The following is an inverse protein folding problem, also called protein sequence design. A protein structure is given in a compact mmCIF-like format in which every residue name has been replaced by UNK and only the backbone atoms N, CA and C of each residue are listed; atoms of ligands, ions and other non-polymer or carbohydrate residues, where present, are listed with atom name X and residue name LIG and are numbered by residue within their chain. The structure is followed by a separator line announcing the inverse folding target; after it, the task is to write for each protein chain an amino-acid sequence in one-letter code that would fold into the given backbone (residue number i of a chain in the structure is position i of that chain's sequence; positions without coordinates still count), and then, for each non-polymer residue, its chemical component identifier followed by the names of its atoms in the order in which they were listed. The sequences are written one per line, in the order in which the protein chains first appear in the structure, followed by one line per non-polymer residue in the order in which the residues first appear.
data_IF_355303203559
#
_entry.id   IF_355303203559
#
_cell.length_a   1.000
_cell.length_b   1.000
_cell.length_c   1.000
_cell.angle_alpha   90.00
_cell.angle_beta   90.00
_cell.angle_gamma   90.00
#
_symmetry.space_group_name_H-M   'P 1'
#
loop_
_entity.id
_entity.type
_entity.pdbx_description
1 polymer ?
#
# COMPACT_ATOMS: atom_id res chain seq x y z
N UNK A 1 31.75 -25.81 35.12
CA UNK A 1 32.04 -24.59 35.98
C UNK A 1 32.02 -23.50 34.44
N UNK A 2 30.82 -22.74 34.02
CA UNK A 2 30.56 -22.01 33.09
C UNK A 2 31.41 -20.83 33.76
N UNK A 3 32.37 -20.62 32.74
CA UNK A 3 33.15 -19.50 33.25
C UNK A 3 32.10 -18.12 32.76
N UNK A 4 31.47 -17.45 33.49
CA UNK A 4 30.57 -16.45 33.72
C UNK A 4 31.54 -14.71 33.60
N UNK A 5 32.58 -15.03 33.20
CA UNK A 5 33.76 -14.11 32.77
C UNK A 5 32.83 -12.66 31.80
N UNK A 6 32.97 -11.71 32.21
CA UNK A 6 31.91 -10.75 31.41
C UNK A 6 32.98 -10.92 29.77
N UNK A 7 32.00 -10.55 28.78
CA UNK A 7 32.94 -10.11 27.42
C UNK A 7 34.01 -9.12 27.06
N UNK A 8 35.36 -9.66 26.55
CA UNK A 8 36.04 -9.32 26.22
C UNK A 8 36.41 -8.84 25.05
N UNK A 9 37.18 -7.89 24.40
CA UNK A 9 37.85 -7.92 23.10
C UNK A 9 39.38 -7.03 23.01
N UNK A 10 39.99 -7.84 23.36
CA UNK A 10 41.66 -6.93 23.39
C UNK A 10 42.36 -7.21 22.38
N UNK A 11 42.84 -6.19 21.35
CA UNK A 11 43.53 -6.25 20.03
C UNK A 11 44.91 -5.72 20.78
N UNK A 12 45.72 -6.51 19.62
CA UNK A 12 47.23 -6.43 20.05
C UNK A 12 48.03 -6.36 18.36
N UNK A 13 48.36 -5.40 18.01
CA UNK A 13 49.29 -4.94 17.39
C UNK A 13 50.47 -5.10 17.22
N UNK A 14 51.14 -5.98 16.37
CA UNK A 14 52.63 -6.39 16.08
C UNK A 14 52.92 -6.59 14.56
N UNK A 15 53.62 -5.46 14.50
CA UNK A 15 53.77 -4.34 13.54
C UNK A 15 52.72 -4.18 12.43
N UNK A 16 52.59 -4.94 11.12
CA UNK A 16 51.35 -5.04 10.53
C UNK A 16 50.51 -6.30 10.75
N UNK A 17 50.31 -6.82 11.43
CA UNK A 17 49.12 -7.89 12.26
C UNK A 17 48.70 -7.27 13.38
N UNK A 18 47.34 -7.35 12.84
CA UNK A 18 46.19 -6.70 13.95
C UNK A 18 45.55 -8.35 15.00
N UNK A 19 46.05 -8.77 16.05
CA UNK A 19 45.59 -9.83 16.41
C UNK A 19 44.90 -10.11 17.48
N UNK A 20 43.50 -9.90 17.49
CA UNK A 20 42.08 -9.94 18.07
C UNK A 20 42.12 -11.00 18.99
N UNK A 21 41.99 -11.05 20.72
CA UNK A 21 41.74 -12.09 21.49
C UNK A 21 39.85 -11.74 22.04
N UNK A 22 39.46 -12.99 21.67
CA UNK A 22 37.69 -12.96 22.31
C UNK A 22 38.07 -14.00 23.31
N UNK A 23 37.36 -13.23 24.38
CA UNK A 23 37.11 -13.97 25.76
C UNK A 23 35.99 -13.78 26.40
N UNK A 24 35.26 -14.41 27.32
CA UNK A 24 34.34 -14.56 28.10
C UNK A 24 32.62 -13.98 27.44
N UNK A 25 31.47 -14.14 28.45
CA UNK A 25 30.06 -13.94 27.75
C UNK A 25 29.40 -13.34 26.95
N UNK A 26 29.16 -13.53 25.51
CA UNK A 26 29.03 -12.23 24.96
C UNK A 26 27.02 -12.38 24.97
N UNK A 27 26.55 -11.56 25.45
CA UNK A 27 25.06 -11.14 25.36
C UNK A 27 24.75 -10.14 24.58
N UNK A 28 23.64 -10.32 23.61
CA UNK A 28 22.94 -8.93 22.98
C UNK A 28 22.16 -7.74 24.09
N UNK A 29 21.87 -8.48 25.67
CA UNK A 29 21.28 -7.13 26.83
C UNK A 29 22.66 -6.56 26.87
N UNK A 30 24.14 -6.80 26.72
CA UNK A 30 25.01 -6.19 27.72
C UNK A 30 25.50 -5.23 26.22
N UNK A 31 25.12 -5.26 25.07
CA UNK A 31 25.81 -4.76 23.83
C UNK A 31 27.48 -5.13 23.91
N UNK A 32 27.84 -4.32 23.18
CA UNK A 32 29.54 -4.49 22.84
C UNK A 32 30.27 -4.09 24.05
N UNK A 33 31.33 -5.17 24.64
CA UNK A 33 32.41 -4.56 25.38
C UNK A 33 33.29 -3.43 24.63
N UNK A 34 33.22 -2.23 25.98
CA UNK A 34 34.03 -1.00 25.66
C UNK A 34 35.44 -1.25 25.25
N UNK A 35 35.66 -0.55 24.00
CA UNK A 35 36.80 -0.65 23.21
C UNK A 35 36.65 -1.38 21.69
N UNK A 36 35.41 -2.08 21.19
CA UNK A 36 35.11 -3.10 20.10
C UNK A 36 34.91 -2.07 19.08
N UNK A 37 34.53 -0.83 19.23
CA UNK A 37 34.21 -0.40 17.90
C UNK A 37 35.75 0.71 17.65
N UNK A 38 36.67 1.02 18.63
CA UNK A 38 38.05 1.15 18.45
C UNK A 38 38.53 0.04 17.36
N UNK A 39 38.61 -1.21 18.20
CA UNK A 39 39.13 -2.24 17.56
C UNK A 39 39.01 -2.61 15.93
N UNK A 40 37.51 -2.34 16.02
CA UNK A 40 36.86 -1.96 14.15
C UNK A 40 37.61 -0.80 13.42
N UNK A 41 37.39 0.15 13.93
CA UNK A 41 38.07 1.22 13.52
C UNK A 41 39.75 0.98 13.04
N UNK A 42 40.78 0.60 13.88
CA UNK A 42 41.89 -0.02 13.60
C UNK A 42 41.97 -1.18 12.54
N UNK A 43 41.13 -1.96 12.38
CA UNK A 43 40.90 -2.66 11.52
C UNK A 43 40.95 -2.08 9.95
N UNK A 44 40.43 -1.52 9.69
CA UNK A 44 40.27 -0.22 8.88
C UNK A 44 41.43 0.73 8.17
N UNK A 45 41.85 0.83 9.00
CA UNK A 45 43.89 1.89 9.04
C UNK A 45 44.27 0.93 7.71
N UNK A 46 44.98 1.60 6.98
CA UNK A 46 45.82 1.30 5.99
C UNK A 46 46.81 1.03 6.13
N UNK A 47 47.84 0.83 7.48
CA UNK A 47 48.95 0.08 8.11
C UNK A 47 48.85 -1.24 8.03
N UNK A 48 47.38 -1.86 8.06
CA UNK A 48 47.45 -3.61 8.55
C UNK A 48 47.13 -4.11 7.58
N UNK A 49 47.81 -5.74 7.03
CA UNK A 49 48.25 -5.93 6.05
C UNK A 49 47.65 -7.72 6.62
N UNK A 50 47.73 -7.87 7.53
CA UNK A 50 46.97 -9.49 7.63
C UNK A 50 46.07 -9.37 9.17
N UNK A 51 45.17 -10.24 9.29
CA UNK A 51 44.39 -9.84 10.56
C UNK A 51 44.34 -11.04 11.10
N UNK A 52 44.32 -11.69 12.50
CA UNK A 52 44.24 -12.75 13.37
C UNK A 52 43.15 -12.82 14.57
N UNK A 53 42.41 -13.45 14.38
CA UNK A 53 41.15 -13.59 15.31
C UNK A 53 41.64 -14.75 16.19
N UNK A 54 41.90 -14.69 17.44
CA UNK A 54 41.84 -16.26 18.07
C UNK A 54 40.64 -16.27 19.78
N UNK A 55 40.22 -16.86 19.93
CA UNK A 55 39.30 -17.28 21.04
C UNK A 55 39.76 -17.55 22.82
N UNK A 56 39.90 -17.44 23.30
CA UNK A 56 40.62 -18.09 24.65
C UNK A 56 39.44 -17.35 25.77
N UNK A 57 39.15 -18.69 26.01
CA UNK A 57 37.69 -18.74 27.10
C UNK A 57 36.49 -18.00 27.43
N UNK A 58 36.43 -18.72 25.57
CA UNK A 58 34.79 -17.97 25.38
C UNK A 58 33.38 -18.83 26.37
N UNK A 59 33.02 -18.22 26.70
CA UNK A 59 31.82 -18.34 27.33
C UNK A 59 30.56 -18.78 26.58
N UNK A 60 29.38 -18.48 26.99
CA UNK A 60 28.22 -18.26 26.61
C UNK A 60 28.48 -17.21 24.99
N UNK A 61 27.70 -17.53 24.29
CA UNK A 61 28.11 -16.30 22.64
C UNK A 61 26.36 -16.73 22.13
N UNK A 62 26.29 -15.54 21.74
CA UNK A 62 25.34 -15.09 20.81
C UNK A 62 25.11 -14.57 19.50
N UNK A 63 24.27 -13.42 19.31
CA UNK A 63 24.09 -12.98 17.77
C UNK A 63 25.09 -11.45 17.80
N UNK A 64 25.04 -11.09 19.11
CA UNK A 64 26.03 -10.18 19.64
C UNK A 64 27.50 -10.16 19.05
N UNK A 65 28.00 -11.29 19.40
CA UNK A 65 29.82 -11.97 18.95
C UNK A 65 29.73 -11.90 17.53
N UNK A 66 28.43 -12.54 17.01
CA UNK A 66 28.36 -12.75 15.79
C UNK A 66 28.79 -11.76 14.66
N UNK A 67 28.15 -10.34 15.49
CA UNK A 67 27.48 -9.23 14.77
C UNK A 67 29.00 -8.35 14.79
N UNK A 68 29.77 -8.47 16.02
CA UNK A 68 31.27 -7.75 15.88
C UNK A 68 32.27 -8.91 14.95
N UNK A 69 32.21 -9.99 14.83
CA UNK A 69 32.85 -10.33 14.15
C UNK A 69 32.46 -10.34 12.41
N UNK A 70 31.10 -10.22 12.28
CA UNK A 70 30.91 -9.67 11.09
C UNK A 70 31.10 -8.56 10.45
N UNK A 71 31.58 -7.86 11.07
CA UNK A 71 31.95 -6.56 11.18
C UNK A 71 33.38 -6.00 10.66
N UNK A 72 34.05 -7.00 11.53
CA UNK A 72 35.57 -7.17 12.08
C UNK A 72 36.12 -7.52 10.79
N UNK A 73 35.49 -9.12 9.98
CA UNK A 73 35.89 -9.82 8.89
C UNK A 73 35.73 -9.19 7.75
N UNK A 74 34.55 -8.25 7.71
CA UNK A 74 34.02 -7.96 6.79
C UNK A 74 34.68 -6.20 6.06
N UNK A 75 35.38 -5.84 7.65
CA UNK A 75 36.18 -4.56 6.87
C UNK A 75 36.90 -4.98 6.43
N UNK A 76 38.11 -6.75 6.66
CA UNK A 76 39.45 -6.94 6.19
C UNK A 76 39.16 -7.64 5.06
N UNK A 77 38.02 -8.32 4.31
CA UNK A 77 37.72 -8.70 3.17
C UNK A 77 37.47 -7.89 1.97
N UNK A 78 36.79 -5.94 2.46
CA UNK A 78 36.51 -5.45 1.91
C UNK A 78 37.82 -4.51 1.20
N UNK A 79 39.15 -4.93 2.26
CA UNK A 79 40.52 -4.75 1.77
C UNK A 79 41.61 -5.77 1.29
N UNK A 80 40.77 -6.98 1.00
CA UNK A 80 41.42 -8.58 0.19
C UNK A 80 42.71 -8.85 1.71
N UNK A 81 42.75 -8.36 2.86
CA UNK A 81 43.45 -8.68 4.06
C UNK A 81 43.36 -10.09 4.66
N UNK A 82 44.35 -11.06 3.94
CA UNK A 82 44.40 -12.13 4.48
C UNK A 82 43.83 -12.35 6.40
N UNK A 83 42.61 -13.13 6.17
CA UNK A 83 41.84 -13.25 7.89
C UNK A 83 42.68 -14.84 8.63
N UNK A 84 43.24 -15.01 9.43
CA UNK A 84 43.28 -16.55 10.25
C UNK A 84 42.66 -15.91 11.13
N UNK A 85 41.64 -17.20 11.15
CA UNK A 85 41.15 -17.50 12.39
C UNK A 85 41.45 -18.78 13.01
N UNK A 86 40.89 -19.29 14.78
CA UNK A 86 41.51 -19.71 15.19
C UNK A 86 40.16 -19.84 16.04
N UNK A 87 39.27 -20.26 15.89
CA UNK A 87 37.35 -20.30 16.26
C UNK A 87 36.74 -21.32 16.97
N UNK A 88 35.90 -21.92 17.21
CA UNK A 88 35.15 -22.89 18.05
C UNK A 88 34.12 -23.24 16.61
N UNK A 89 34.66 -24.43 16.04
CA UNK A 89 34.13 -25.08 15.18
C UNK A 89 32.62 -24.65 14.51
N UNK A 90 31.90 -24.39 15.81
CA UNK A 90 30.51 -24.33 15.58
C UNK A 90 30.32 -22.44 15.17
N UNK A 91 30.97 -21.60 15.67
CA UNK A 91 31.25 -19.97 15.15
C UNK A 91 31.75 -20.32 14.19
N UNK A 92 32.81 -20.77 13.96
CA UNK A 92 33.24 -20.38 12.59
C UNK A 92 32.95 -21.01 11.05
N UNK A 93 31.57 -22.15 11.20
CA UNK A 93 30.45 -22.48 10.42
C UNK A 93 29.76 -21.65 10.54
N UNK A 94 29.33 -20.58 11.19
CA UNK A 94 28.29 -19.66 11.20
C UNK A 94 28.65 -18.41 10.29
N UNK A 95 30.05 -17.66 10.76
CA UNK A 95 31.12 -17.04 9.83
C UNK A 95 30.76 -17.55 8.61
N UNK A 96 31.19 -18.48 7.99
CA UNK A 96 31.12 -19.06 6.95
C UNK A 96 30.00 -19.11 6.14
N UNK A 97 28.70 -19.65 6.83
CA UNK A 97 27.77 -19.05 6.08
C UNK A 97 27.23 -17.69 5.71
N UNK A 98 27.97 -17.05 6.70
CA UNK A 98 26.96 -15.62 7.13
C UNK A 98 27.76 -14.81 5.39
N UNK A 99 29.45 -15.00 5.39
CA UNK A 99 29.79 -14.90 4.35
C UNK A 99 29.49 -15.96 3.20
N UNK A 100 29.03 -16.80 3.35
CA UNK A 100 28.92 -17.55 1.83
C UNK A 100 27.46 -16.82 0.94
N UNK A 101 26.64 -16.54 1.60
CA UNK A 101 25.53 -15.56 0.96
C UNK A 101 26.07 -14.15 0.17
N UNK A 102 25.84 -14.00 -1.14
CA UNK A 102 26.35 -12.83 -1.19
C UNK A 102 25.67 -11.54 -1.08
N UNK A 103 25.70 -10.96 -0.09
CA UNK A 103 25.44 -9.85 0.28
C UNK A 103 24.42 -9.34 -1.08
N UNK A 104 22.77 -9.45 -1.35
CA UNK A 104 22.34 -8.41 -2.38
C UNK A 104 22.12 -7.05 -2.17
N UNK A 105 23.45 -6.36 -2.83
CA UNK A 105 23.74 -5.36 -3.12
C UNK A 105 22.49 -4.44 -3.18
N UNK A 106 22.01 -3.36 -2.06
CA UNK A 106 20.21 -2.85 -2.26
C UNK A 106 19.35 -2.89 -1.22
N UNK A 107 19.63 -4.10 0.23
CA UNK A 107 18.61 -4.77 1.04
C UNK A 107 19.16 -3.77 2.28
N UNK A 108 20.30 -3.14 1.94
CA UNK A 108 20.76 -2.17 3.26
C UNK A 108 19.61 -0.85 2.75
N UNK A 109 18.75 -0.29 3.28
CA UNK A 109 18.78 1.09 2.84
C UNK A 109 19.52 2.04 3.63
N UNK A 110 20.59 2.65 2.92
CA UNK A 110 21.27 3.73 2.81
C UNK A 110 20.74 4.74 3.54
N UNK A 111 20.73 5.35 4.54
CA UNK A 111 20.47 6.53 4.77
C UNK A 111 21.21 7.58 4.29
N UNK A 112 21.74 7.77 2.54
CA UNK A 112 22.47 8.44 2.16
C UNK A 112 21.68 9.77 2.07
N UNK A 113 22.17 11.09 2.43
CA UNK A 113 21.14 12.02 1.91
C UNK A 113 21.44 12.41 0.24
N UNK A 114 20.14 11.25 0.28
CA UNK A 114 20.67 11.53 -1.57
C UNK A 114 20.17 12.82 -1.68
N UNK A 115 20.69 13.73 -2.05
CA UNK A 115 20.20 15.41 -2.29
C UNK A 115 18.88 15.25 -3.10
N UNK A 116 18.02 16.33 -3.41
CA UNK A 116 16.93 16.34 -3.76
C UNK A 116 17.57 16.55 -5.68
N UNK A 117 18.18 16.88 -6.33
CA UNK A 117 17.99 16.11 -7.90
C UNK A 117 18.52 14.54 -7.81
N UNK A 118 18.88 14.42 -6.95
CA UNK A 118 19.45 12.20 -6.92
C UNK A 118 18.03 11.82 -6.89
N UNK A 119 17.34 12.42 -5.87
CA UNK A 119 15.45 12.01 -5.74
C UNK A 119 14.93 11.92 -6.88
N UNK A 120 14.79 13.29 -7.32
CA UNK A 120 14.32 13.52 -8.40
C UNK A 120 14.52 13.15 -10.01
N UNK A 121 16.10 12.86 -9.86
CA UNK A 121 16.43 11.95 -10.92
C UNK A 121 16.22 10.09 -10.70
N UNK A 122 16.27 9.92 -9.72
CA UNK A 122 15.39 8.75 -9.69
C UNK A 122 14.06 8.29 -10.08
N UNK A 123 13.23 9.35 -9.27
CA UNK A 123 11.93 9.57 -10.04
C UNK A 123 11.52 9.35 -11.66
N UNK A 124 12.05 10.45 -12.23
CA UNK A 124 12.33 10.28 -13.87
C UNK A 124 12.78 9.19 -14.42
N UNK A 125 13.51 8.12 -13.96
CA UNK A 125 14.64 7.06 -14.74
C UNK A 125 13.26 5.74 -14.52
N UNK A 126 12.61 5.85 -13.05
CA UNK A 126 11.40 4.98 -12.78
C UNK A 126 10.45 5.37 -13.73
N UNK A 127 9.57 6.26 -13.87
CA UNK A 127 8.37 6.77 -14.80
C UNK A 127 8.24 6.09 -15.39
N UNK A 128 9.39 5.86 -16.80
CA UNK A 128 8.70 5.09 -18.08
C UNK A 128 8.81 3.89 -18.05
N UNK A 129 8.80 3.25 -16.85
CA UNK A 129 8.80 1.92 -16.53
C UNK A 129 7.79 1.60 -15.61
N UNK A 130 7.29 2.01 -14.87
CA UNK A 130 5.97 2.33 -14.70
C UNK A 130 5.09 2.34 -15.30
N UNK A 131 4.68 3.48 -16.10
CA UNK A 131 4.46 3.84 -16.98
C UNK A 131 4.12 2.63 -18.47
N UNK A 132 4.90 2.05 -18.76
CA UNK A 132 5.22 1.24 -19.55
C UNK A 132 4.51 -0.59 -18.59
N UNK A 133 4.22 -0.87 -17.79
CA UNK A 133 3.80 -1.40 -17.00
C UNK A 133 2.23 -1.44 -16.94
N UNK A 134 1.81 -0.18 -16.53
CA UNK A 134 0.56 0.41 -16.47
C UNK A 134 -0.24 0.39 -17.73
N UNK A 135 0.24 0.56 -18.31
CA UNK A 135 -0.08 0.40 -20.11
C UNK A 135 -0.42 -1.24 -20.44
N UNK A 136 1.10 -1.70 -20.43
CA UNK A 136 0.51 -3.60 -20.05
C UNK A 136 -0.62 -4.08 -19.60
N UNK A 137 -1.11 -3.45 -18.93
CA UNK A 137 -2.17 -4.05 -17.62
C UNK A 137 -3.25 -4.01 -18.04
N UNK A 138 -2.89 -2.39 -18.83
CA UNK A 138 -4.61 -1.90 -19.94
C UNK A 138 -4.45 -2.61 -20.71
N UNK A 139 -3.49 -2.87 -21.37
CA UNK A 139 -3.82 -3.85 -22.79
C UNK A 139 -4.27 -5.21 -22.40
N UNK A 140 -3.62 -5.80 -21.52
CA UNK A 140 -4.41 -7.39 -21.03
C UNK A 140 -5.94 -7.31 -20.20
N UNK A 141 -6.33 -5.92 -19.63
CA UNK A 141 -7.22 -5.87 -19.04
C UNK A 141 -8.43 -5.89 -21.10
N UNK A 142 -8.11 -5.31 -21.74
CA UNK A 142 -8.82 -4.90 -22.98
C UNK A 142 -9.07 -6.26 -23.49
N UNK A 143 -7.79 -6.94 -23.69
CA UNK A 143 -7.71 -8.09 -24.07
C UNK A 143 -9.03 -9.14 -23.48
N UNK A 144 -8.64 -9.06 -22.06
CA UNK A 144 -9.52 -9.68 -21.11
C UNK A 144 -11.10 -9.41 -21.26
N UNK A 145 -11.53 -8.42 -21.50
CA UNK A 145 -13.35 -8.08 -22.22
C UNK A 145 -13.24 -7.78 -23.36
N UNK A 146 -12.08 -8.33 -24.28
CA UNK A 146 -12.68 -8.56 -25.45
C UNK A 146 -12.97 -10.16 -25.69
N UNK A 147 -12.21 -11.30 -25.02
CA UNK A 147 -12.33 -12.30 -24.92
C UNK A 147 -13.32 -12.45 -24.09
N UNK A 148 -13.69 -12.10 -23.02
CA UNK A 148 -15.23 -12.58 -22.27
C UNK A 148 -16.40 -11.68 -23.34
N UNK A 149 -16.44 -10.64 -24.05
CA UNK A 149 -17.19 -10.59 -25.17
C UNK A 149 -17.96 -11.11 -26.47
N UNK A 150 -16.53 -11.96 -26.48
CA UNK A 150 -16.54 -13.18 -27.79
C UNK A 150 -16.88 -14.67 -26.97
N UNK A 151 -17.43 -14.60 -25.52
CA UNK A 151 -17.91 -15.80 -24.82
C UNK A 151 -16.23 -17.01 -24.67
N UNK A 152 -15.47 -16.52 -24.71
CA UNK A 152 -14.00 -17.40 -24.43
C UNK A 152 -13.36 -17.06 -23.20
N UNK A 153 -14.02 -16.64 -22.47
CA UNK A 153 -13.48 -15.77 -21.02
C UNK A 153 -13.20 -17.61 -20.21
N UNK A 154 -12.51 -17.17 -19.22
CA UNK A 154 -12.43 -18.25 -18.00
C UNK A 154 -12.94 -17.91 -16.68
N UNK A 155 -13.87 -16.66 -16.88
CA UNK A 155 -14.53 -16.19 -15.86
C UNK A 155 -15.66 -17.39 -15.24
N UNK A 156 -15.78 -17.74 -14.39
CA UNK A 156 -16.73 -18.20 -13.83
C UNK A 156 -18.25 -16.94 -13.10
N UNK A 157 -19.67 -17.48 -13.60
CA UNK A 157 -20.17 -16.58 -12.69
C UNK A 157 -20.78 -16.55 -11.53
N UNK A 158 -20.37 -17.56 -10.81
CA UNK A 158 -20.52 -17.49 -9.35
C UNK A 158 -19.73 -16.46 -9.04
N UNK A 159 -17.82 -16.53 -9.29
CA UNK A 159 -17.21 -15.50 -8.78
C UNK A 159 -18.32 -14.04 -8.90
N UNK A 160 -18.00 -13.38 -10.10
CA UNK A 160 -18.87 -12.30 -10.33
C UNK A 160 -20.25 -11.81 -9.59
N UNK A 161 -21.09 -12.95 -9.15
CA UNK A 161 -22.04 -12.65 -8.24
C UNK A 161 -21.35 -12.73 -6.90
N UNK A 162 -20.81 -13.31 -6.31
CA UNK A 162 -20.14 -13.02 -5.22
C UNK A 162 -19.11 -11.96 -4.88
N UNK A 163 -18.68 -11.74 -6.16
CA UNK A 163 -17.85 -9.84 -5.76
C UNK A 163 -19.17 -8.79 -5.60
N UNK A 164 -20.25 -9.07 -6.81
CA UNK A 164 -21.26 -8.45 -6.73
C UNK A 164 -21.93 -7.94 -5.20
N UNK A 165 -22.08 -9.05 -4.41
CA UNK A 165 -22.73 -9.20 -3.31
C UNK A 165 -21.72 -8.66 -2.24
N UNK A 166 -20.11 -8.97 -2.26
CA UNK A 166 -19.76 -8.27 -1.36
C UNK A 166 -19.49 -6.67 -1.91
N UNK A 167 -19.22 -6.38 -2.97
CA UNK A 167 -19.46 -4.95 -3.41
C UNK A 167 -20.81 -3.79 -3.23
N UNK A 168 -21.79 -4.52 -3.06
CA UNK A 168 -22.89 -3.85 -3.08
C UNK A 168 -23.85 -4.33 -1.68
N UNK A 169 -24.46 -5.68 -1.45
CA UNK A 169 -25.03 -5.64 -0.54
C UNK A 169 -24.26 -4.83 0.78
N UNK A 170 -23.34 -5.71 1.25
CA UNK A 170 -22.13 -5.11 2.33
C UNK A 170 -21.73 -4.11 2.44
N UNK A 171 -21.51 -2.67 1.23
CA UNK A 171 -21.52 -1.87 1.42
C UNK A 171 -22.62 -1.00 1.88
N UNK A 172 -23.99 -1.55 1.60
CA UNK A 172 -24.83 -0.57 1.61
C UNK A 172 -25.37 0.16 3.21
N UNK A 173 -25.05 -0.33 3.99
CA UNK A 173 -25.04 0.39 5.17
C UNK A 173 -24.12 1.68 5.63
N UNK A 174 -22.64 1.61 5.34
CA UNK A 174 -21.40 2.15 5.31
C UNK A 174 -22.39 3.60 4.25
N UNK A 175 -22.49 3.36 2.78
CA UNK A 175 -22.68 4.29 2.06
C UNK A 175 -24.08 4.87 2.54
N UNK A 176 -25.35 4.35 3.14
CA UNK A 176 -25.91 4.95 3.64
C UNK A 176 -25.81 6.27 4.47
N UNK A 177 -25.28 5.90 5.77
CA UNK A 177 -24.69 6.55 6.57
C UNK A 177 -24.05 7.87 6.35
N UNK A 178 -22.81 7.65 5.47
CA UNK A 178 -22.12 8.54 5.03
C UNK A 178 -22.73 9.44 3.71
N UNK A 179 -23.48 9.12 2.99
CA UNK A 179 -24.01 9.80 2.05
C UNK A 179 -24.95 10.60 3.06
N UNK A 180 -26.14 10.05 3.90
CA UNK A 180 -26.71 11.01 4.80
C UNK A 180 -26.57 12.24 5.63
N UNK A 181 -25.10 11.48 6.39
CA UNK A 181 -24.45 12.62 6.77
C UNK A 181 -23.83 13.79 6.03
N UNK A 182 -23.62 13.03 4.63
CA UNK A 182 -23.00 14.37 3.89
C UNK A 182 -23.92 15.30 3.13
N UNK A 183 -25.69 14.82 3.08
CA UNK A 183 -26.45 15.58 2.60
C UNK A 183 -27.05 16.51 3.62
N UNK A 184 -27.15 15.77 4.50
CA UNK A 184 -26.98 16.67 6.38
C UNK A 184 -26.06 17.70 6.28
N UNK A 185 -25.00 17.84 6.03
CA UNK A 185 -24.09 18.81 6.00
C UNK A 185 -24.60 19.99 5.03
N UNK A 186 -24.68 19.33 4.11
CA UNK A 186 -24.75 20.31 2.86
C UNK A 186 -25.82 21.02 2.79
N UNK A 187 -26.74 20.56 3.35
CA UNK A 187 -27.90 21.40 3.87
C UNK A 187 -28.22 22.49 4.46
N UNK A 188 -27.39 21.82 6.06
CA UNK A 188 -26.95 22.76 6.65
C UNK A 188 -26.44 23.78 6.75
N UNK A 189 -25.10 23.99 5.73
CA UNK A 189 -24.85 25.04 5.07
C UNK A 189 -25.42 25.93 4.28
N UNK A 190 -26.05 24.85 3.54
CA UNK A 190 -26.43 25.79 2.58
C UNK A 190 -27.97 26.79 3.56
N UNK A 191 -28.98 25.73 4.36
CA UNK A 191 -29.51 26.31 5.30
C UNK A 191 -28.82 27.74 5.75
N UNK A 192 -28.05 27.89 6.55
CA UNK A 192 -27.28 28.99 6.85
C UNK A 192 -27.04 30.51 6.53
N UNK A 193 -26.67 29.96 4.91
CA UNK A 193 -26.45 31.18 3.87
C UNK A 193 -28.05 31.27 3.33
N UNK A 194 -28.65 30.33 2.51
CA UNK A 194 -29.71 31.09 2.13
C UNK A 194 -30.99 31.62 3.19
N UNK A 195 -30.87 31.33 4.49
CA UNK A 195 -31.55 31.65 5.30
C UNK A 195 -31.31 33.53 5.72
N UNK A 196 -30.09 33.83 5.44
CA UNK A 196 -30.03 35.55 5.12
C UNK A 196 -30.50 36.15 3.91
N UNK A 197 -31.04 35.53 2.96
CA UNK A 197 -31.83 36.24 2.02
C UNK A 197 -32.95 36.04 1.44
N UNK A 198 -33.87 35.15 2.69
CA UNK A 198 -35.16 34.76 2.40
C UNK A 198 -35.25 33.62 1.77
N UNK A 199 -34.45 32.94 1.14
CA UNK A 199 -34.42 31.98 -0.03
C UNK A 199 -34.26 30.57 -0.01
N UNK A 200 -34.59 30.07 1.48
CA UNK A 200 -34.92 28.60 2.21
C UNK A 200 -35.51 27.34 1.28
N UNK A 201 -36.30 27.76 0.50
CA UNK A 201 -36.53 26.90 -0.16
C UNK A 201 -35.32 26.66 -1.43
N UNK A 202 -34.51 27.10 -1.98
CA UNK A 202 -33.53 26.49 -2.75
C UNK A 202 -32.13 25.62 -1.93
N UNK A 203 -32.49 25.68 -1.07
CA UNK A 203 -31.85 24.64 -0.06
C UNK A 203 -32.12 22.95 -0.67
N UNK A 204 -33.23 22.88 -1.19
CA UNK A 204 -33.81 21.39 -1.54
C UNK A 204 -32.93 21.44 -2.88
N UNK A 205 -32.99 21.90 -3.80
CA UNK A 205 -32.73 22.05 -5.21
C UNK A 205 -31.15 22.04 -5.20
N UNK A 206 -30.62 22.93 -4.14
CA UNK A 206 -28.87 22.73 -3.77
C UNK A 206 -28.53 21.72 -3.28
N UNK A 207 -28.96 20.66 -2.43
CA UNK A 207 -28.82 19.45 -2.20
C UNK A 207 -28.93 18.03 -3.25
N UNK A 208 -30.21 18.39 -3.77
CA UNK A 208 -30.46 17.22 -4.46
C UNK A 208 -29.56 17.56 -5.99
N UNK A 209 -29.11 18.46 -6.57
CA UNK A 209 -28.56 19.24 -7.47
C UNK A 209 -26.90 18.51 -7.31
N UNK A 210 -26.60 18.63 -6.01
CA UNK A 210 -25.36 18.65 -5.82
C UNK A 210 -24.82 17.29 -5.60
N UNK A 211 -25.37 16.94 -4.91
CA UNK A 211 -25.82 14.77 -4.86
C UNK A 211 -26.16 14.58 -5.98
N UNK A 212 -26.95 14.25 -6.56
CA UNK A 212 -27.08 13.47 -8.30
C UNK A 212 -25.75 14.08 -9.22
N UNK A 213 -25.34 15.12 -9.07
CA UNK A 213 -24.55 15.91 -10.71
C UNK A 213 -23.15 14.92 -9.95
N UNK A 214 -22.76 14.96 -8.63
CA UNK A 214 -21.14 14.72 -8.58
C UNK A 214 -20.95 14.43 -7.01
N UNK A 215 -21.69 14.66 -5.93
CA UNK A 215 -21.48 14.48 -4.74
C UNK A 215 -21.61 13.18 -4.16
N UNK A 216 -23.10 12.35 -4.79
CA UNK A 216 -23.20 10.99 -4.69
C UNK A 216 -22.11 10.24 -5.19
N UNK A 217 -21.95 10.52 -6.74
CA UNK A 217 -20.80 9.54 -7.14
C UNK A 217 -19.57 9.73 -6.36
N UNK A 218 -18.86 10.78 -6.25
CA UNK A 218 -17.73 10.90 -5.15
C UNK A 218 -17.50 10.39 -3.85
N UNK A 219 -18.63 10.66 -3.15
CA UNK A 219 -18.73 10.41 -1.98
C UNK A 219 -18.64 8.54 -1.84
N UNK A 220 -19.49 8.19 -2.62
CA UNK A 220 -19.41 5.75 -3.22
C UNK A 220 -18.12 5.73 -3.53
N UNK A 221 -17.11 6.89 -3.98
CA UNK A 221 -16.36 6.40 -4.67
C UNK A 221 -15.41 6.14 -4.03
N UNK A 222 -15.10 7.19 -2.92
CA UNK A 222 -14.15 7.73 -1.71
C UNK A 222 -14.45 6.34 -0.50
N UNK A 223 -15.16 6.00 -0.22
CA UNK A 223 -15.66 5.36 0.71
C UNK A 223 -15.45 3.44 0.33
N UNK A 224 -15.99 3.89 -1.70
CA UNK A 224 -15.49 2.37 -1.99
C UNK A 224 -14.08 1.91 -1.78
N UNK A 225 -13.33 2.70 -2.54
CA UNK A 225 -11.57 2.90 -2.81
C UNK A 225 -11.09 2.36 -1.25
N UNK A 226 -11.75 3.24 -0.58
CA UNK A 226 -10.67 2.38 0.90
C UNK A 226 -11.64 1.14 1.37
N UNK A 227 -12.79 0.71 0.96
CA UNK A 227 -13.41 -0.73 1.31
C UNK A 227 -13.05 -1.83 0.42
N UNK A 228 -13.36 -1.25 -0.48
CA UNK A 228 -12.91 -2.48 -1.66
C UNK A 228 -11.76 -2.46 -2.38
N UNK A 229 -11.23 -1.18 -2.71
CA UNK A 229 -10.01 -0.86 -3.37
C UNK A 229 -8.85 -1.61 -2.60
N UNK A 230 -8.49 -1.46 -1.50
CA UNK A 230 -8.14 -2.19 -0.40
C UNK A 230 -7.74 -3.39 -0.32
N UNK A 231 -9.50 -3.93 0.05
CA UNK A 231 -9.47 -5.36 0.17
C UNK A 231 -8.98 -5.70 -1.25
N UNK A 232 -9.48 -5.76 -2.17
CA UNK A 232 -8.97 -6.14 -3.28
C UNK A 232 -7.39 -6.26 -3.99
N UNK A 233 -6.62 -5.62 -3.31
CA UNK A 233 -5.19 -5.02 -3.35
C UNK A 233 -4.54 -6.09 -1.56
N UNK A 234 -5.12 -6.44 -1.04
CA UNK A 234 -4.44 -6.99 -0.22
C UNK A 234 -4.91 -8.35 -0.06
N UNK A 235 -6.20 -8.83 -0.96
CA UNK A 235 -6.43 -10.60 -1.06
C UNK A 235 -5.82 -10.83 -2.44
N UNK A 236 -5.53 -9.94 -3.63
CA UNK A 236 -4.39 -10.33 -4.47
C UNK A 236 -2.93 -10.12 -4.48
N UNK A 237 -3.06 -9.21 -3.43
CA UNK A 237 -1.63 -9.64 -2.89
C UNK A 237 -1.22 -10.74 -2.12
N UNK A 238 -2.22 -11.13 -1.10
CA UNK A 238 -1.92 -12.28 -0.54
C UNK A 238 -1.65 -13.55 -1.07
N UNK A 239 -2.66 -13.49 -2.47
CA UNK A 239 -2.70 -14.60 -3.11
C UNK A 239 -0.58 -14.27 -4.55
N UNK A 240 -0.27 -13.44 -4.16
CA UNK A 240 1.31 -12.87 -5.00
C UNK A 240 2.11 -13.39 -4.01
N UNK A 241 1.80 -13.50 -2.53
CA UNK A 241 3.06 -13.85 -1.61
C UNK A 241 2.47 -15.49 -1.28
N UNK A 242 1.38 -16.13 -1.28
CA UNK A 242 1.52 -17.21 -1.70
C UNK A 242 2.15 -18.07 -2.61
N UNK A 243 2.09 -17.34 -3.54
CA UNK A 243 2.40 -17.99 -5.16
C UNK A 243 1.24 -18.63 -5.67
N UNK A 244 0.10 -18.36 -5.42
CA UNK A 244 -0.76 -18.70 -5.85
C UNK A 244 -1.05 -18.10 -7.56
N UNK A 245 -0.40 -17.01 -7.66
CA UNK A 245 -0.94 -16.24 -9.01
C UNK A 245 0.44 -16.67 -10.34
N UNK A 246 1.30 -17.02 -9.64
CA UNK A 246 2.33 -18.10 -10.30
C UNK A 246 1.86 -19.38 -10.25
N UNK A 247 1.48 -20.17 -9.78
CA UNK A 247 0.11 -21.31 -10.28
C UNK A 247 -0.70 -21.43 -11.12
N UNK A 248 -1.11 -19.87 -11.35
CA UNK A 248 -2.34 -19.84 -12.34
C UNK A 248 -1.72 -19.96 -13.46
N UNK A 249 -0.71 -19.22 -13.60
CA UNK A 249 0.18 -19.09 -14.78
C UNK A 249 0.67 -20.23 -15.19
N UNK A 250 1.33 -20.72 -14.65
CA UNK A 250 1.91 -22.27 -15.27
C UNK A 250 0.56 -22.94 -15.14
N UNK A 251 -0.69 -23.29 -15.14
CA UNK A 251 -1.72 -23.71 -15.68
C UNK A 251 -2.10 -23.24 -16.73
N UNK A 252 -1.64 -22.46 -17.45
CA UNK A 252 -2.25 -21.30 -18.57
C UNK A 252 -3.19 -20.72 -18.61
N UNK A 253 -3.77 -20.21 -17.63
CA UNK A 253 -4.81 -19.40 -16.85
C UNK A 253 -4.33 -18.22 -16.67
N UNK A 254 -5.18 -16.84 -17.32
CA UNK A 254 -4.26 -15.77 -17.08
C UNK A 254 -4.99 -14.95 -15.84
N UNK A 255 -3.83 -14.43 -15.46
CA UNK A 255 -4.65 -13.75 -14.32
C UNK A 255 -5.61 -13.07 -14.02
N UNK A 256 -5.11 -11.90 -15.04
CA UNK A 256 -6.09 -10.92 -15.32
C UNK A 256 -7.85 -11.67 -15.43
N UNK A 257 -7.67 -12.47 -16.39
CA UNK A 257 -8.97 -13.22 -17.18
C UNK A 257 -9.70 -13.52 -15.76
N UNK A 258 -8.92 -14.05 -14.71
CA UNK A 258 -9.54 -15.06 -13.69
C UNK A 258 -9.95 -13.87 -12.10
N UNK A 259 -8.66 -13.26 -12.06
CA UNK A 259 -9.02 -12.66 -11.03
C UNK A 259 -9.95 -10.77 -11.46
N UNK A 260 -8.60 -10.09 -12.03
CA UNK A 260 -9.11 -8.89 -12.22
C UNK A 260 -10.72 -8.55 -12.97
N UNK A 261 -10.73 -9.46 -14.06
CA UNK A 261 -11.86 -9.36 -15.12
C UNK A 261 -13.28 -9.14 -14.15
N UNK A 262 -13.67 -10.37 -13.25
CA UNK A 262 -14.79 -9.68 -12.24
C UNK A 262 -15.19 -9.55 -11.62
N UNK A 263 -13.93 -8.54 -11.02
CA UNK A 263 -14.38 -7.78 -9.95
C UNK A 263 -14.34 -6.61 -10.56
N UNK A 264 -13.54 -6.05 -11.86
CA UNK A 264 -13.87 -5.04 -12.96
C UNK A 264 -15.33 -4.87 -12.96
N UNK A 265 -15.73 -5.92 -13.77
CA UNK A 265 -17.08 -6.00 -13.90
C UNK A 265 -18.39 -5.70 -12.70
N UNK A 266 -18.34 -6.48 -11.30
CA UNK A 266 -18.77 -6.09 -10.87
C UNK A 266 -18.90 -4.51 -9.68
N UNK A 267 -17.63 -3.76 -10.03
CA UNK A 267 -17.39 -2.86 -9.49
C UNK A 267 -18.08 -1.79 -10.36
N UNK A 268 -18.08 -1.79 -11.64
CA UNK A 268 -18.26 -0.89 -12.88
C UNK A 268 -20.15 -0.82 -13.07
N UNK A 269 -21.07 -2.45 -12.57
CA UNK A 269 -22.24 -2.24 -12.59
C UNK A 269 -22.52 -1.70 -11.22
N UNK A 270 -21.86 -1.75 -9.84
CA UNK A 270 -22.52 -1.59 -8.39
C UNK A 270 -22.18 -0.61 -7.96
N UNK A 271 -21.11 0.26 -8.30
CA UNK A 271 -20.84 1.65 -7.78
C UNK A 271 -22.16 2.54 -8.44
N UNK A 272 -22.77 2.30 -9.44
CA UNK A 272 -24.00 3.10 -10.06
C UNK A 272 -25.05 3.05 -9.65
N UNK A 273 -25.06 1.36 -9.14
CA UNK A 273 -26.58 1.30 -8.03
C UNK A 273 -26.07 1.92 -6.75
N UNK A 274 -24.68 1.82 -6.11
CA UNK A 274 -24.51 2.52 -5.06
C UNK A 274 -25.25 4.05 -4.56
N UNK A 275 -24.56 4.69 -6.79
CA UNK A 275 -25.17 5.87 -6.20
C UNK A 275 -26.10 6.10 -6.04
N UNK A 276 -27.08 5.95 -7.15
CA UNK A 276 -28.28 6.04 -6.58
C UNK A 276 -28.99 5.74 -5.39
N UNK A 277 -28.43 4.73 -4.95
CA UNK A 277 -28.81 4.82 -3.45
C UNK A 277 -28.73 6.05 -2.61
N UNK A 278 -27.33 5.88 -2.92
CA UNK A 278 -26.58 7.30 -1.56
C UNK A 278 -26.91 8.49 -2.03
N UNK A 279 -27.50 8.59 -3.04
CA UNK A 279 -28.24 10.22 -3.84
C UNK A 279 -29.87 9.79 -2.85
N UNK A 280 -30.56 9.11 -3.07
CA UNK A 280 -31.43 8.96 -1.81
C UNK A 280 -31.11 9.37 -0.51
N UNK A 281 -30.37 8.40 -0.09
CA UNK A 281 -30.11 8.98 1.33
C UNK A 281 -29.57 10.11 1.64
N UNK A 282 -28.75 11.23 0.43
CA UNK A 282 -28.31 11.93 0.32
C UNK A 282 -29.21 13.14 0.67
N UNK A 283 -30.07 13.34 -0.29
CA UNK A 283 -31.56 13.89 -0.61
C UNK A 283 -32.16 13.35 1.05
N UNK A 284 -32.64 12.54 1.67
CA UNK A 284 -33.48 12.19 2.39
C UNK A 284 -32.63 13.10 3.90
N UNK A 285 -31.24 13.22 4.34
CA UNK A 285 -30.14 14.09 5.19
C UNK A 285 -30.61 15.21 4.80
N UNK A 286 -30.96 15.95 3.58
CA UNK A 286 -31.46 17.19 3.78
C UNK A 286 -32.49 17.63 4.20
N UNK A 287 -33.65 16.57 3.59
CA UNK A 287 -35.03 16.59 4.11
C UNK A 287 -35.01 16.77 5.24
N UNK A 288 -34.06 15.82 6.43
CA UNK A 288 -34.35 15.84 8.01
C UNK A 288 -33.96 17.42 7.96
N UNK A 289 -32.80 18.36 7.66
CA UNK A 289 -32.66 19.68 8.13
C UNK A 289 -33.77 20.88 7.46
N UNK A 290 -34.19 20.36 6.34
CA UNK A 290 -35.22 21.46 5.92
C UNK A 290 -36.16 21.21 6.87
N UNK A 291 -36.75 20.14 7.03
CA UNK A 291 -37.85 20.17 8.00
C UNK A 291 -37.40 20.87 9.49
N UNK A 292 -36.67 20.43 10.15
CA UNK A 292 -36.37 20.82 11.67
C UNK A 292 -36.12 21.89 11.80
N UNK A 293 -34.98 22.81 10.74
CA UNK A 293 -34.60 23.94 10.77
C UNK A 293 -35.15 25.13 10.16
N UNK A 294 -35.20 24.76 9.02
CA UNK A 294 -35.91 26.11 8.55
C UNK A 294 -37.32 25.77 7.82
N UNK A 295 -38.21 25.04 8.61
CA UNK A 295 -39.84 25.03 9.23
C UNK A 295 -40.46 24.42 7.44
N UNK A 296 -39.61 24.46 6.75
CA UNK A 296 -39.81 23.95 5.31
C UNK A 296 -41.03 22.59 5.77
N UNK A 297 -42.22 23.16 5.23
CA UNK A 297 -43.51 21.54 5.15
C UNK A 297 -42.49 20.47 4.22
N UNK A 298 -42.91 18.84 4.94
CA UNK A 298 -42.31 17.78 3.95
C UNK A 298 -42.72 18.43 2.62
N UNK A 299 -43.50 18.58 2.06
CA UNK A 299 -44.48 18.42 0.63
C UNK A 299 -43.99 19.41 0.05
N UNK A 300 -43.31 20.85 0.76
CA UNK A 300 -42.66 21.90 0.14
C UNK A 300 -41.21 21.17 -0.92
N UNK A 301 -40.87 20.55 0.16
CA UNK A 301 -38.85 20.06 0.33
C UNK A 301 -39.26 19.20 -1.24
N UNK A 302 -39.78 18.59 -0.91
CA UNK A 302 -40.15 16.81 -1.98
C UNK A 302 -40.81 17.78 -3.13
N UNK A 303 -41.84 18.74 -3.06
CA UNK A 303 -42.02 19.46 -4.51
C UNK A 303 -40.80 19.84 -5.43
N UNK A 304 -40.34 21.24 -4.23
CA UNK A 304 -39.30 21.83 -5.00
C UNK A 304 -37.86 20.83 -5.40
N UNK A 305 -37.90 20.02 -4.69
CA UNK A 305 -36.61 18.99 -5.17
C UNK A 305 -36.99 18.49 -6.29
N UNK A 306 -38.15 18.30 -6.89
CA UNK A 306 -38.51 17.33 -8.21
C UNK A 306 -38.52 18.42 -9.17
N UNK A 307 -39.21 19.75 -8.67
CA UNK A 307 -39.03 20.51 -9.62
C UNK A 307 -37.28 20.91 -10.51
N UNK A 308 -36.54 21.47 -9.31
CA UNK A 308 -35.31 21.97 -9.31
C UNK A 308 -34.29 20.48 -10.04
N UNK A 309 -34.26 19.11 -9.85
CA UNK A 309 -33.59 18.44 -9.86
C UNK A 309 -34.73 17.89 -11.78
N UNK A 310 -32.78 18.27 -12.80
CA UNK A 310 -33.48 17.65 -13.72
C UNK A 310 -33.00 15.88 -13.71
N UNK A 311 -33.32 15.14 -14.77
CA UNK A 311 -32.76 13.80 -15.09
C UNK A 311 -31.52 14.18 -15.73
N UNK A 312 -30.67 14.75 -16.39
CA UNK A 312 -29.63 14.75 -16.98
C UNK A 312 -28.54 15.10 -15.95
N UNK A 313 -28.36 15.47 -14.72
CA UNK A 313 -27.80 15.65 -13.39
C UNK A 313 -27.53 14.12 -12.72
N UNK A 314 -28.57 13.32 -12.81
CA UNK A 314 -28.19 11.64 -12.42
C UNK A 314 -27.89 10.77 -13.59
N UNK A 315 -27.64 11.36 -15.00
CA UNK A 315 -27.09 10.46 -15.81
C UNK A 315 -25.54 10.54 -15.57
N UNK A 316 -25.41 12.72 -15.84
CA UNK A 316 -23.85 12.39 -15.20
C UNK A 316 -23.60 12.10 -14.11
N UNK A 317 -23.95 11.77 -13.08
CA UNK A 317 -23.56 11.05 -12.04
C UNK A 317 -23.15 9.85 -12.12
N UNK A 318 -24.64 8.74 -12.36
CA UNK A 318 -23.93 7.90 -13.11
C UNK A 318 -23.03 7.20 -14.17
N UNK A 319 -22.77 8.22 -14.67
CA UNK A 319 -21.66 8.17 -15.90
C UNK A 319 -20.20 7.93 -14.88
N UNK A 320 -20.00 9.01 -13.83
CA UNK A 320 -19.18 9.31 -12.94
C UNK A 320 -18.97 8.38 -12.16
N UNK A 321 -20.00 7.54 -11.32
CA UNK A 321 -19.99 6.75 -10.78
C UNK A 321 -19.67 5.16 -11.46
N UNK A 322 -19.65 5.02 -12.78
CA UNK A 322 -19.00 3.72 -13.90
C UNK A 322 -17.49 3.91 -13.69
N UNK A 323 -17.41 5.37 -14.08
CA UNK A 323 -16.16 5.66 -14.33
C UNK A 323 -14.84 5.02 -13.08
N UNK A 324 -15.83 5.91 -11.95
CA UNK A 324 -15.13 5.42 -10.74
C UNK A 324 -14.91 4.26 -10.14
N UNK A 325 -15.71 3.21 -10.46
CA UNK A 325 -16.19 2.01 -10.39
C UNK A 325 -14.94 1.39 -11.15
N UNK A 326 -14.55 1.62 -12.34
CA UNK A 326 -13.49 1.06 -12.58
C UNK A 326 -11.93 1.36 -12.54
N UNK A 327 -11.86 2.68 -12.26
CA UNK A 327 -10.95 3.38 -11.29
C UNK A 327 -10.07 2.52 -10.00
N UNK A 328 -11.26 2.23 -9.19
CA UNK A 328 -11.30 1.25 -8.24
C UNK A 328 -11.05 0.18 -8.27
N UNK A 329 -11.58 -0.24 -8.87
CA UNK A 329 -11.35 -1.99 -9.42
C UNK A 329 -9.36 -2.31 -10.00
N UNK A 330 -9.16 -1.12 -10.89
CA UNK A 330 -8.00 -1.03 -11.74
C UNK A 330 -6.93 -0.76 -10.72
N UNK A 331 -6.98 0.19 -9.79
CA UNK A 331 -6.40 0.29 -8.92
C UNK A 331 -5.97 -0.54 -8.00
N UNK A 332 -7.05 -1.27 -6.94
CA UNK A 332 -7.27 -2.19 -6.20
C UNK A 332 -6.19 -3.57 -6.94
N UNK A 333 -6.85 -4.04 -8.20
CA UNK A 333 -6.28 -5.19 -8.64
C UNK A 333 -4.42 -5.09 -9.50
N UNK A 334 -4.45 -3.94 -9.85
CA UNK A 334 -3.13 -3.57 -10.22
C UNK A 334 -1.84 -3.70 -8.88
N UNK A 335 -2.29 -3.08 -8.01
CA UNK A 335 -1.07 -3.36 -6.44
C UNK A 335 -1.06 -3.97 -5.86
N UNK A 336 -2.00 -5.09 -6.15
CA UNK A 336 -2.65 -6.26 -5.48
C UNK A 336 -1.68 -7.57 -6.41
N UNK A 337 -1.31 -7.14 -7.48
CA UNK A 337 -0.67 -8.42 -8.49
C UNK A 337 0.79 -7.55 -8.89
N UNK A 338 1.10 -6.18 -8.70
CA UNK A 338 2.55 -6.17 -8.52
C UNK A 338 3.22 -5.84 -6.89
N UNK A 339 2.01 -6.33 -5.96
CA UNK A 339 3.00 -6.47 -4.67
C UNK A 339 4.13 -7.56 -4.55
N UNK A 340 4.87 -6.92 -3.60
CA UNK A 340 5.94 -7.52 -2.89
C UNK A 340 5.35 -8.87 -2.55
N UNK A 341 6.60 -10.31 -2.28
CA UNK A 341 6.56 -11.06 -2.01
C UNK A 341 6.54 -11.18 -0.18
N UNK A 342 5.80 -10.31 0.52
CA UNK A 342 5.96 -10.10 2.07
C UNK A 342 4.88 -9.31 2.80
N UNK A 343 4.27 -9.99 3.80
CA UNK A 343 3.10 -9.05 4.21
C UNK A 343 3.13 -7.53 4.49
N UNK A 344 4.79 -7.52 4.88
CA UNK A 344 4.29 -5.57 5.04
C UNK A 344 4.19 -5.27 3.18
N UNK A 345 4.88 -5.63 2.23
CA UNK A 345 4.30 -5.23 0.77
C UNK A 345 2.88 -5.60 0.18
N UNK A 346 1.96 -6.59 1.11
CA UNK A 346 0.67 -5.94 1.00
C UNK A 346 0.08 -5.07 1.86
N UNK A 347 0.60 -4.78 3.08
CA UNK A 347 0.30 -3.36 3.59
C UNK A 347 0.37 -2.32 2.77
N UNK A 348 1.67 -2.36 2.40
CA UNK A 348 2.07 -0.92 1.26
C UNK A 348 0.93 -0.95 0.67
N UNK A 349 1.11 -1.92 -0.63
CA UNK A 349 0.35 -2.20 -1.61
C UNK A 349 -1.35 -1.92 -1.51
N UNK A 350 -1.90 -2.05 -0.29
CA UNK A 350 -3.57 -1.62 0.13
C UNK A 350 -3.32 -0.33 0.61
N UNK A 351 -2.66 0.60 0.82
CA UNK A 351 -2.51 1.92 1.03
C UNK A 351 -2.45 2.69 -0.16
N UNK A 352 -1.69 2.22 -0.82
CA UNK A 352 -1.21 3.08 -2.21
C UNK A 352 -2.27 2.64 -3.48
N UNK A 353 -3.09 1.65 -3.19
CA UNK A 353 -4.14 1.50 -3.99
C UNK A 353 -4.65 2.67 -3.73
N UNK A 354 -5.38 2.53 -2.07
CA UNK A 354 -6.47 3.79 -2.01
C UNK A 354 -6.04 4.82 -2.57
N UNK A 355 -5.29 5.27 -2.51
CA UNK A 355 -4.40 6.36 -2.58
C UNK A 355 -4.46 6.68 -3.91
N UNK A 356 -4.12 6.22 -5.18
CA UNK A 356 -4.23 5.95 -6.44
C UNK A 356 -5.55 6.01 -6.82
N UNK A 357 -6.59 5.14 -6.20
CA UNK A 357 -7.78 5.37 -6.57
C UNK A 357 -8.76 6.88 -6.37
N UNK A 358 -7.93 7.36 -5.43
CA UNK A 358 -8.91 8.36 -4.94
C UNK A 358 -8.36 10.00 -6.16
N UNK A 359 -7.02 9.54 -6.17
CA UNK A 359 -6.49 10.70 -6.60
C UNK A 359 -7.27 10.56 -8.50
N UNK A 360 -7.08 9.04 -8.88
CA UNK A 360 -7.87 8.95 -10.10
C UNK A 360 -9.17 9.40 -10.15
N UNK A 361 -9.99 9.35 -9.19
CA UNK A 361 -11.94 9.61 -9.17
C UNK A 361 -11.26 11.20 -8.65
N UNK A 362 -10.14 12.02 -8.29
CA UNK A 362 -10.61 13.46 -8.52
C UNK A 362 -9.93 13.78 -9.52
N UNK A 363 -8.91 13.66 -10.66
CA UNK A 363 -8.53 13.90 -11.32
C UNK A 363 -9.91 13.59 -12.84
N UNK A 364 -10.21 12.71 -12.63
CA UNK A 364 -11.64 12.66 -13.79
C UNK A 364 -12.85 13.57 -13.40
N UNK A 365 -12.83 13.68 -11.88
CA UNK A 365 -14.30 14.31 -11.55
C UNK A 365 -13.83 15.81 -12.26
N UNK A 366 -12.80 16.38 -11.93
CA UNK A 366 -12.32 17.65 -12.35
C UNK A 366 -12.03 18.06 -14.28
N UNK A 367 -11.77 16.67 -14.96
CA UNK A 367 -11.75 16.29 -16.50
C UNK A 367 -12.98 16.15 -17.10
N UNK A 368 -13.83 15.62 -16.26
CA UNK A 368 -15.19 15.38 -16.92
C UNK A 368 -16.29 16.80 -16.46
N UNK A 369 -16.00 17.22 -15.77
CA UNK A 369 -16.44 18.40 -14.59
C UNK A 369 -16.71 19.63 -15.34
N UNK A 370 -15.27 20.07 -15.93
CA UNK A 370 -15.44 21.07 -16.92
C UNK A 370 -16.37 20.71 -18.24
#
# INVERSE_FOLDING_TARGET
MQNDSPASARARRDGNCLSVLLGGSWELEKGWPSGCEDIVSEARRPDISSLRVTCDGLGNWDSCLLTFLMELIGAARKRHIPVSRDLPKSLDRLVDLTFAVEKKEGSARSREDDGLLAVIGSCIAVFPEGCRRMLGFFGDIIIALLRFLSGRSSMKSSDLWEAMYQCGVRSLPIVAVTNMLFGLILAFVGAVQLKMFGAQIYVAGLVGIGMLRVMGAVMVGVVMSGRIGASYAALIGTMQVNEEIDALETMGISPVDYLVLPRMLALSIMVPLLTVFADAMGIFGGFLVAVSMLDLSPMQYLTATAEMVHYDQGIIGLCYAAVFGIIIAISGCYHGIHCGRSAQAVGEATTTAVVHAIVGIIVICNVLGV
#
